data_IF_850797860985
#
_entry.id   IF_850797860985
#
_cell.length_a   1.000
_cell.length_b   1.000
_cell.length_c   1.000
_cell.angle_alpha   90.00
_cell.angle_beta   90.00
_cell.angle_gamma   90.00
#
_symmetry.space_group_name_H-M   'P 1'
#
loop_
_entity.id
_entity.type
_entity.pdbx_description
1 polymer ?
#
# COMPACT_ATOMS: atom_id res chain seq x y z
N UNK A 1 12.08 3.75 9.10
CA UNK A 1 10.88 3.22 10.21
C UNK A 1 9.70 3.36 8.85
N UNK A 2 9.06 2.27 8.70
CA UNK A 2 7.95 2.51 7.95
C UNK A 2 6.80 2.50 8.16
N UNK A 3 5.91 3.93 7.98
CA UNK A 3 4.53 4.04 9.04
C UNK A 3 3.14 3.48 8.22
N UNK A 4 3.35 3.78 6.96
CA UNK A 4 1.96 2.99 5.94
C UNK A 4 2.30 2.91 4.42
N UNK A 5 1.62 1.89 4.35
CA UNK A 5 1.62 1.50 2.61
C UNK A 5 0.81 1.92 2.31
N UNK A 6 0.63 2.66 0.78
CA UNK A 6 -0.27 2.75 0.10
C UNK A 6 -0.34 2.00 -1.14
N UNK A 7 -2.16 1.70 -1.44
CA UNK A 7 -2.17 1.33 -2.92
C UNK A 7 -2.67 2.13 -3.93
N UNK A 8 -1.94 2.15 -5.04
CA UNK A 8 -2.74 3.17 -6.23
C UNK A 8 -2.95 2.04 -7.25
N UNK A 9 -3.71 2.66 -8.09
CA UNK A 9 -3.96 2.43 -9.08
C UNK A 9 -5.57 0.94 -9.08
N UNK A 10 -6.48 0.95 -9.58
CA UNK A 10 -7.79 0.36 -9.31
C UNK A 10 -8.26 0.22 -7.97
N UNK A 11 -10.15 0.35 -8.42
CA UNK A 11 -10.35 -0.02 -6.42
C UNK A 11 -10.14 -1.66 -6.60
N UNK A 12 -8.87 -2.06 -6.11
CA UNK A 12 -8.75 -3.69 -5.98
C UNK A 12 -9.25 -3.51 -4.54
N UNK A 13 -9.78 -4.81 -4.48
CA UNK A 13 -10.60 -5.07 -2.96
C UNK A 13 -9.63 -5.68 -2.24
N UNK A 14 -8.45 -4.73 -1.83
CA UNK A 14 -7.01 -5.10 -0.94
C UNK A 14 -6.57 -3.86 -0.39
N UNK A 15 -6.11 -4.11 0.72
CA UNK A 15 -5.10 -2.85 1.57
C UNK A 15 -4.05 -3.68 2.26
N UNK A 16 -3.16 -2.88 2.81
CA UNK A 16 -1.87 -3.09 2.98
C UNK A 16 -1.80 -2.67 4.50
N UNK A 17 -1.15 -3.29 5.05
CA UNK A 17 -0.74 -3.33 6.51
C UNK A 17 0.12 -3.38 6.85
N UNK A 18 0.99 -2.42 8.06
CA UNK A 18 2.17 -2.68 8.38
C UNK A 18 2.13 -3.15 9.42
N UNK A 19 2.98 -4.51 9.25
CA UNK A 19 3.20 -5.72 10.45
C UNK A 19 4.19 -4.78 11.02
N UNK A 20 5.19 -4.48 10.89
CA UNK A 20 6.49 -4.05 11.59
C UNK A 20 7.51 -2.93 10.84
N UNK A 21 7.20 -1.95 11.74
CA UNK A 21 7.83 -0.47 11.13
C UNK A 21 8.94 -0.21 11.14
N UNK A 22 9.92 -1.38 12.14
CA UNK A 22 11.76 -1.34 11.75
C UNK A 22 11.66 -2.04 10.62
N UNK A 23 11.59 -3.12 10.52
CA UNK A 23 11.87 -3.96 9.25
C UNK A 23 11.18 -3.62 8.01
N UNK A 24 10.10 -3.26 8.06
CA UNK A 24 9.48 -2.87 6.93
C UNK A 24 8.39 -3.59 6.53
N UNK A 25 8.22 -4.85 7.21
CA UNK A 25 7.42 -5.84 7.32
C UNK A 25 5.87 -6.01 6.91
N UNK A 26 5.28 -5.43 5.94
CA UNK A 26 3.82 -5.44 5.48
C UNK A 26 2.99 -6.98 4.74
N UNK A 27 1.71 -6.65 5.24
CA UNK A 27 0.89 -7.54 4.94
C UNK A 27 -0.11 -6.90 3.49
N UNK A 28 -0.43 -7.58 2.36
CA UNK A 28 -1.48 -7.14 1.28
C UNK A 28 -2.82 -8.27 1.73
N UNK A 29 -3.67 -7.63 1.81
CA UNK A 29 -4.88 -8.39 2.47
C UNK A 29 -5.96 -8.09 1.39
N UNK A 30 -7.17 -9.07 1.27
CA UNK A 30 -8.25 -8.53 0.21
C UNK A 30 -9.33 -8.00 1.86
N UNK A 31 -9.73 -7.25 1.41
CA UNK A 31 -10.68 -6.34 2.07
C UNK A 31 -12.51 -7.06 2.31
N UNK A 32 -12.21 -8.14 1.53
CA UNK A 32 -13.66 -9.13 0.79
C UNK A 32 -13.35 -10.27 -0.01
N UNK A 33 -14.38 -10.67 -0.72
CA UNK A 33 -14.52 -11.85 -1.26
C UNK A 33 -13.53 -11.81 -2.43
N UNK A 34 -12.89 -12.51 -3.60
CA UNK A 34 -12.15 -12.07 -4.49
C UNK A 34 -13.55 -12.72 -5.73
N UNK A 35 -13.88 -12.51 -6.59
CA UNK A 35 -14.50 -13.31 -7.63
C UNK A 35 -13.68 -13.25 -9.04
N UNK A 36 -13.82 -14.37 -9.20
CA UNK A 36 -12.61 -15.01 -10.31
C UNK A 36 -13.24 -15.26 -11.69
N UNK A 37 -14.49 -14.96 -11.71
CA UNK A 37 -15.46 -14.81 -12.90
C UNK A 37 -15.37 -13.32 -13.63
N UNK A 38 -15.36 -12.58 -12.14
CA UNK A 38 -15.78 -11.34 -12.68
C UNK A 38 -14.45 -10.55 -12.66
N UNK A 39 -13.19 -10.96 -12.06
CA UNK A 39 -11.84 -10.26 -12.30
C UNK A 39 -11.16 -11.29 -12.02
N UNK A 40 -10.08 -11.68 -13.29
CA UNK A 40 -8.66 -12.64 -12.98
C UNK A 40 -7.75 -12.23 -12.63
N UNK A 41 -7.27 -10.58 -12.58
CA UNK A 41 -5.84 -10.73 -12.28
C UNK A 41 -6.23 -8.98 -11.90
N UNK A 42 -5.62 -9.01 -11.15
CA UNK A 42 -5.54 -7.22 -10.28
C UNK A 42 -4.05 -6.86 -10.58
N UNK A 43 -3.84 -5.56 -10.86
CA UNK A 43 -2.63 -4.65 -11.23
C UNK A 43 -2.65 -3.46 -9.92
N UNK A 44 -1.97 -3.26 -9.09
CA UNK A 44 -2.36 -2.15 -8.80
C UNK A 44 -0.54 -1.53 -8.24
N UNK A 45 0.26 -0.92 -7.71
CA UNK A 45 0.70 -0.10 -7.06
C UNK A 45 1.03 0.19 -5.93
N UNK A 46 1.86 -0.93 -4.88
CA UNK A 46 2.29 -0.21 -3.40
C UNK A 46 3.29 0.83 -2.96
N UNK A 47 2.62 1.64 -2.78
CA UNK A 47 4.05 2.98 -2.11
C UNK A 47 4.04 2.84 -0.50
N UNK A 48 5.27 2.53 -0.01
CA UNK A 48 5.61 3.41 0.87
C UNK A 48 5.91 4.37 2.10
N UNK A 49 5.89 4.51 2.64
CA UNK A 49 6.22 6.08 3.60
C UNK A 49 6.76 6.02 4.79
N UNK A 50 7.64 6.52 4.78
CA UNK A 50 8.68 6.44 6.39
C UNK A 50 7.58 7.72 7.38
N UNK A 51 7.77 7.52 8.54
CA UNK A 51 7.12 8.56 9.80
C UNK A 51 7.24 9.72 10.36
N UNK A 52 8.07 9.82 8.67
CA UNK A 52 8.52 11.89 8.72
C UNK A 52 8.09 12.78 8.05
N UNK A 53 7.06 12.74 7.20
CA UNK A 53 6.28 13.82 6.51
C UNK A 53 4.89 14.06 6.98
N UNK A 54 4.70 14.89 7.46
CA UNK A 54 3.13 15.83 7.92
C UNK A 54 2.17 15.79 6.40
N UNK A 55 1.10 15.85 7.08
CA UNK A 55 0.44 15.67 5.77
C UNK A 55 -0.01 17.19 4.84
N UNK A 56 0.77 18.08 5.24
CA UNK A 56 1.20 19.25 4.17
C UNK A 56 2.23 19.66 3.38
N UNK A 57 2.12 19.48 2.34
CA UNK A 57 2.81 19.62 1.20
C UNK A 57 4.10 19.59 0.90
N UNK A 58 5.19 18.68 0.49
CA UNK A 58 6.03 19.15 0.17
C UNK A 58 6.69 17.99 -0.80
N UNK A 59 6.73 18.03 -1.59
CA UNK A 59 7.88 17.40 -2.89
C UNK A 59 7.96 16.36 -2.38
N UNK A 60 7.56 15.01 -3.22
CA UNK A 60 7.39 13.70 -3.25
C UNK A 60 9.24 13.40 -3.79
N UNK A 61 10.28 12.95 -2.84
CA UNK A 61 11.68 12.26 -3.04
C UNK A 61 11.13 11.06 -3.32
N UNK A 62 10.82 10.44 -4.14
CA UNK A 62 11.20 8.85 -4.31
C UNK A 62 12.14 8.64 -4.37
N UNK A 63 12.34 7.45 -3.39
CA UNK A 63 13.49 6.52 -2.97
C UNK A 63 13.41 6.04 -3.48
N UNK A 64 15.50 5.70 -4.27
CA UNK A 64 15.89 5.04 -5.23
C UNK A 64 15.63 3.62 -4.75
#
# INVERSE_FOLDING_TARGET
EICAFKIHGQEAPFEAEVLNRTSGEGVLRARGPIDCEQQKEYTFIIQAYDCGASPSGANWKKSH
#
